data_IF_098580237230
#
_entry.id   IF_098580237230
#
_cell.length_a   1.000
_cell.length_b   1.000
_cell.length_c   1.000
_cell.angle_alpha   90.00
_cell.angle_beta   90.00
_cell.angle_gamma   90.00
#
_symmetry.space_group_name_H-M   'P 1'
#
loop_
_entity.id
_entity.type
_entity.pdbx_description
1 polymer ?
#
# COMPACT_ATOMS: atom_id res chain seq x y z
N UNK A 1 -0.54 -48.75 -20.23
CA UNK A 1 -0.72 -47.70 -21.59
C UNK A 1 0.36 -46.58 -20.84
N UNK A 2 1.52 -46.17 -21.47
CA UNK A 2 2.69 -45.92 -21.68
C UNK A 2 2.22 -44.28 -22.40
N UNK A 3 2.27 -43.37 -21.35
CA UNK A 3 1.81 -41.92 -21.49
C UNK A 3 3.09 -41.40 -22.20
N UNK A 4 3.00 -41.33 -23.40
CA UNK A 4 4.36 -40.65 -24.18
C UNK A 4 4.25 -39.07 -23.94
N UNK A 5 5.11 -38.80 -24.09
CA UNK A 5 4.75 -37.18 -23.28
C UNK A 5 5.47 -36.71 -24.71
N UNK A 6 5.01 -35.54 -24.84
CA UNK A 6 5.62 -34.93 -26.19
C UNK A 6 6.46 -33.73 -25.62
N UNK A 7 7.75 -33.94 -26.13
CA UNK A 7 9.14 -33.38 -26.10
C UNK A 7 9.17 -32.23 -26.08
N UNK A 8 9.57 -31.07 -25.39
CA UNK A 8 9.42 -29.72 -25.73
C UNK A 8 10.69 -29.38 -26.14
N UNK A 9 10.53 -28.54 -26.95
CA UNK A 9 12.23 -27.82 -27.78
C UNK A 9 12.34 -26.50 -26.67
N UNK A 10 13.87 -26.35 -26.67
CA UNK A 10 14.34 -25.27 -26.11
C UNK A 10 13.63 -23.98 -26.13
N UNK A 11 12.91 -23.73 -27.28
CA UNK A 11 12.06 -22.33 -27.64
C UNK A 11 10.49 -22.02 -27.14
N UNK A 12 9.81 -23.60 -26.77
CA UNK A 12 8.77 -23.79 -26.12
C UNK A 12 8.83 -23.56 -24.64
N UNK A 13 10.00 -24.26 -24.06
CA UNK A 13 10.57 -24.09 -22.79
C UNK A 13 10.63 -21.97 -22.66
N UNK A 14 11.41 -21.63 -23.31
CA UNK A 14 12.58 -20.11 -23.66
C UNK A 14 11.00 -18.87 -23.39
N UNK A 15 11.04 -18.47 -22.15
CA UNK A 15 10.04 -17.29 -22.12
C UNK A 15 10.53 -16.07 -22.75
N UNK A 16 10.33 -15.77 -24.02
CA UNK A 16 11.05 -14.13 -24.67
C UNK A 16 9.95 -13.41 -23.80
N UNK A 17 10.72 -12.13 -23.81
CA UNK A 17 10.19 -10.78 -23.98
C UNK A 17 11.05 -9.83 -25.18
N UNK A 18 9.84 -9.00 -25.96
CA UNK A 18 10.09 -7.95 -26.50
C UNK A 18 11.07 -6.60 -25.84
N UNK A 19 12.19 -6.78 -25.65
CA UNK A 19 12.86 -5.51 -25.33
C UNK A 19 12.84 -3.95 -25.51
N UNK A 20 12.33 -4.14 -27.39
CA UNK A 20 12.52 -2.60 -27.98
C UNK A 20 11.35 -1.68 -27.69
N UNK A 21 10.51 -1.53 -26.49
CA UNK A 21 9.79 -0.49 -25.60
C UNK A 21 11.29 0.00 -24.60
N UNK A 22 11.63 -0.54 -24.03
CA UNK A 22 12.28 -0.12 -22.54
C UNK A 22 13.67 0.75 -23.05
N UNK A 23 13.67 2.13 -23.00
CA UNK A 23 14.83 3.09 -23.09
C UNK A 23 15.65 2.96 -22.30
N UNK A 24 15.44 2.53 -20.99
CA UNK A 24 16.32 2.96 -20.10
C UNK A 24 17.97 1.69 -19.79
N UNK A 25 19.25 1.80 -20.06
CA UNK A 25 20.05 0.94 -20.16
C UNK A 25 20.05 0.32 -18.74
N UNK A 26 19.91 1.52 -17.57
CA UNK A 26 20.00 0.86 -16.55
C UNK A 26 18.70 0.92 -15.31
N UNK A 27 18.07 0.03 -14.57
CA UNK A 27 17.22 0.48 -14.05
C UNK A 27 17.35 1.54 -12.64
N UNK A 28 18.45 1.72 -12.29
CA UNK A 28 18.81 3.07 -11.86
C UNK A 28 18.36 4.56 -12.40
N UNK A 29 18.05 4.76 -13.71
CA UNK A 29 17.89 5.68 -14.41
C UNK A 29 16.51 5.75 -14.50
N UNK A 30 15.63 4.69 -14.45
CA UNK A 30 13.99 4.20 -14.20
C UNK A 30 13.32 4.69 -12.75
N UNK A 31 12.44 5.98 -13.14
CA UNK A 31 12.05 6.70 -11.50
C UNK A 31 10.97 5.83 -10.82
N UNK A 32 11.37 5.71 -10.06
CA UNK A 32 10.38 4.75 -8.56
C UNK A 32 9.30 5.16 -8.63
N UNK A 33 8.16 3.58 -9.10
CA UNK A 33 7.18 3.78 -9.00
C UNK A 33 6.40 4.15 -7.69
N UNK A 34 5.74 5.52 -7.52
CA UNK A 34 5.01 6.20 -6.66
C UNK A 34 3.51 4.88 -6.14
N UNK A 35 3.18 4.08 -5.52
CA UNK A 35 2.42 3.43 -5.04
C UNK A 35 2.30 2.44 -4.84
N UNK A 36 1.11 1.49 -4.90
CA UNK A 36 1.08 -0.06 -4.61
C UNK A 36 1.25 -0.32 -6.63
N UNK A 37 1.37 -1.43 -6.61
CA UNK A 37 1.35 -1.68 -8.29
C UNK A 37 0.19 -2.70 -7.96
N UNK A 38 -0.93 -2.77 -8.80
CA UNK A 38 -2.04 -3.73 -9.21
C UNK A 38 -3.10 -4.02 -7.86
N UNK A 39 -3.21 -2.55 -7.29
CA UNK A 39 -3.87 -2.25 -5.76
C UNK A 39 -5.23 -1.80 -5.80
N UNK A 40 -5.41 -1.16 -6.89
CA UNK A 40 -6.35 0.36 -7.47
C UNK A 40 -7.31 0.20 -6.11
N UNK A 41 -8.25 -0.99 -6.39
CA UNK A 41 -9.00 -1.80 -5.44
C UNK A 41 -8.95 -0.90 -3.88
N UNK A 42 -8.01 -1.66 -3.28
CA UNK A 42 -7.39 -1.61 -1.78
C UNK A 42 -7.13 0.34 -1.87
N UNK A 43 -6.36 1.11 -2.85
CA UNK A 43 -5.78 2.31 -2.87
C UNK A 43 -7.43 3.29 -2.74
N UNK A 44 -8.66 2.96 -3.20
CA UNK A 44 -9.60 3.59 -3.24
C UNK A 44 -10.21 3.37 -2.18
N UNK A 45 -10.49 1.87 -1.21
CA UNK A 45 -11.10 1.70 -0.10
C UNK A 45 -10.28 3.03 0.87
N UNK A 46 -9.13 2.64 1.06
CA UNK A 46 -8.12 3.57 2.08
C UNK A 46 -8.82 4.91 1.91
N UNK A 47 -8.72 5.55 0.94
CA UNK A 47 -8.92 7.16 0.13
C UNK A 47 -10.01 6.93 0.68
N UNK A 48 -11.43 6.26 0.58
CA UNK A 48 -12.81 6.60 1.00
C UNK A 48 -13.00 6.62 2.44
N UNK A 49 -12.12 5.58 3.36
CA UNK A 49 -12.35 5.39 4.87
C UNK A 49 -11.80 6.75 5.67
N UNK A 50 -10.44 7.29 4.98
CA UNK A 50 -9.98 8.38 5.31
C UNK A 50 -10.68 9.37 5.12
N UNK A 51 -11.66 9.75 4.44
CA UNK A 51 -12.47 11.14 3.66
C UNK A 51 -13.72 10.92 4.78
N UNK A 52 -14.24 9.77 5.56
CA UNK A 52 -15.08 9.80 6.20
C UNK A 52 -14.92 10.72 7.61
N UNK A 53 -15.63 11.88 7.68
CA UNK A 53 -15.41 12.65 8.81
C UNK A 53 -16.13 12.63 9.75
N UNK A 54 -16.21 11.46 10.64
CA UNK A 54 -17.40 11.23 11.80
C UNK A 54 -16.77 10.10 12.26
N UNK A 55 -16.99 10.15 13.50
CA UNK A 55 -16.48 9.44 14.53
C UNK A 55 -17.37 7.78 14.45
N UNK A 56 -16.62 6.58 14.98
CA UNK A 56 -17.04 5.52 14.94
C UNK A 56 -16.67 4.47 13.57
N UNK A 57 -15.95 4.95 12.30
CA UNK A 57 -15.23 4.24 11.71
C UNK A 57 -13.46 4.03 11.91
N UNK A 58 -13.72 3.06 11.60
CA UNK A 58 -12.03 2.20 11.39
C UNK A 58 -11.98 1.80 9.78
N UNK A 59 -10.63 1.71 9.50
CA UNK A 59 -10.03 0.44 8.55
C UNK A 59 -9.45 -0.15 8.56
N UNK A 60 -9.61 -1.63 8.22
CA UNK A 60 -9.16 -2.83 8.46
C UNK A 60 -8.14 -2.96 7.58
N UNK A 61 -7.22 -3.41 6.99
CA UNK A 61 -6.40 -3.83 5.80
C UNK A 61 -5.23 -5.10 5.84
N UNK A 62 -6.12 -6.10 4.87
CA UNK A 62 -5.38 -7.27 4.68
C UNK A 62 -4.73 -7.61 3.54
N UNK A 63 -3.94 -8.33 3.61
CA UNK A 63 -3.22 -8.92 2.49
C UNK A 63 -2.64 -10.19 2.80
N UNK A 64 -1.68 -10.64 1.95
CA UNK A 64 -0.68 -11.80 2.36
C UNK A 64 0.66 -11.27 2.64
N UNK A 65 1.59 -11.23 3.41
CA UNK A 65 2.89 -10.91 4.09
C UNK A 65 3.89 -10.32 2.80
N UNK A 66 4.16 -9.26 3.06
CA UNK A 66 5.45 -9.10 2.92
C UNK A 66 5.28 -8.27 1.15
N UNK A 67 3.60 -7.85 1.31
CA UNK A 67 3.12 -7.21 0.12
C UNK A 67 3.00 -5.76 0.04
N UNK A 68 3.98 -5.11 1.54
CA UNK A 68 4.27 -3.68 1.65
C UNK A 68 3.20 -3.09 1.74
N UNK A 69 2.03 -3.45 2.61
CA UNK A 69 0.63 -2.93 3.18
C UNK A 69 0.95 -1.13 4.23
N UNK A 70 1.60 -1.80 5.07
CA UNK A 70 2.03 -1.04 6.06
C UNK A 70 2.85 -0.08 5.52
N UNK A 71 3.60 0.28 5.01
CA UNK A 71 4.44 1.15 4.29
C UNK A 71 3.44 2.04 3.26
N UNK A 72 2.73 1.15 2.64
CA UNK A 72 1.72 1.60 1.62
C UNK A 72 0.92 2.86 2.69
N UNK A 73 0.20 2.35 3.53
CA UNK A 73 -1.13 2.89 4.51
C UNK A 73 -0.14 4.37 5.15
N UNK A 74 1.29 3.87 5.30
CA UNK A 74 1.77 4.89 6.13
C UNK A 74 2.04 5.98 4.71
N UNK A 75 2.17 5.86 3.94
CA UNK A 75 2.70 7.02 3.37
C UNK A 75 1.59 7.74 2.78
N UNK A 76 -0.07 7.28 1.93
CA UNK A 76 -0.98 7.77 2.15
C UNK A 76 -1.09 8.92 3.09
N UNK A 77 -1.38 7.92 4.78
CA UNK A 77 -1.69 8.46 5.46
C UNK A 77 -0.36 10.11 5.74
N UNK A 78 0.71 10.11 5.67
CA UNK A 78 1.54 10.95 5.27
C UNK A 78 1.10 12.59 4.35
N UNK A 79 0.91 12.15 3.24
CA UNK A 79 0.37 12.57 2.01
C UNK A 79 -1.22 13.45 2.79
N UNK A 80 -2.12 12.67 3.29
CA UNK A 80 -3.01 13.38 3.58
C UNK A 80 -3.39 14.46 5.19
N UNK A 81 -2.12 13.60 5.71
CA UNK A 81 -2.09 14.90 6.88
C UNK A 81 -1.24 16.35 6.85
N UNK A 82 -0.41 15.67 5.25
CA UNK A 82 0.38 17.44 5.24
C UNK A 82 -0.81 18.42 5.09
N UNK A 83 -2.08 17.94 4.46
CA UNK A 83 -3.59 18.59 4.08
C UNK A 83 -4.57 19.20 5.15
N UNK A 84 -4.36 18.44 6.27
CA UNK A 84 -5.15 18.41 7.33
C UNK A 84 -4.84 19.85 8.22
N UNK A 85 -5.40 20.16 9.30
CA UNK A 85 -5.04 21.01 10.28
C UNK A 85 -4.31 20.36 11.39
N UNK A 86 -3.34 21.33 12.17
CA UNK A 86 -2.07 20.63 12.71
C UNK A 86 -3.40 20.03 13.97
N UNK A 87 -3.58 18.82 15.21
CA UNK A 87 -4.39 18.58 16.06
C UNK A 87 -4.12 19.27 17.05
N UNK A 88 -5.00 19.69 17.97
CA UNK A 88 -5.00 19.75 19.27
C UNK A 88 -3.61 19.53 19.94
N UNK A 89 -3.47 20.39 21.02
CA UNK A 89 -2.62 19.15 22.11
C UNK A 89 -3.41 18.68 23.02
N UNK A 90 -3.16 17.20 23.68
CA UNK A 90 -3.77 16.84 24.78
C UNK A 90 -2.67 16.60 26.23
N UNK A 91 -3.53 16.80 26.66
CA UNK A 91 -2.93 17.06 28.27
C UNK A 91 -4.23 16.71 29.42
N UNK A 92 -3.26 15.64 30.26
CA UNK A 92 -4.40 15.46 31.44
C UNK A 92 -4.05 16.48 32.92
N UNK A 93 -5.28 16.83 32.92
CA UNK A 93 -5.13 18.18 34.10
C UNK A 93 -5.29 17.28 35.65
N UNK A 94 -4.96 17.95 36.87
CA UNK A 94 -5.35 17.39 38.01
C UNK A 94 -6.86 18.43 38.35
N UNK A 95 -7.68 17.12 38.40
CA UNK A 95 -8.91 17.42 38.81
C UNK A 95 -9.18 17.68 40.55
N UNK A 96 -8.76 18.36 40.95
CA UNK A 96 -8.48 19.17 42.01
C UNK A 96 -10.09 18.64 43.07
N UNK A 97 -11.04 18.50 42.17
CA UNK A 97 -12.47 18.11 43.10
C UNK A 97 -12.51 16.53 42.77
N UNK A 98 -12.26 15.91 41.74
CA UNK A 98 -12.41 14.29 41.36
C UNK A 98 -11.11 13.86 41.32
N UNK A 99 -10.52 13.50 41.98
CA UNK A 99 -8.52 12.92 41.83
C UNK A 99 -8.58 11.91 40.77
N UNK A 100 -9.77 11.06 40.28
CA UNK A 100 -10.27 9.63 39.71
C UNK A 100 -10.62 10.56 38.22
N UNK A 101 -10.76 11.49 38.73
CA UNK A 101 -11.22 11.92 36.61
C UNK A 101 -10.08 13.31 36.08
N UNK A 102 -9.12 12.87 36.20
CA UNK A 102 -8.24 13.53 35.28
C UNK A 102 -8.40 14.12 33.78
#
# INVERSE_FOLDING_TARGET
MKLKHEELSFEQLKRSYDLKGFTCETTETVPQIKGMIGQDRAIRAIEFGLNIDSPGYNIYVAGLSDTGRTSTVERILRELATKKEVPNDWCYVHNFQDPDQP
#
